data_IF_659291564367
#
_entry.id   IF_659291564367
#
_cell.length_a   1.000
_cell.length_b   1.000
_cell.length_c   1.000
_cell.angle_alpha   90.00
_cell.angle_beta   90.00
_cell.angle_gamma   90.00
#
_symmetry.space_group_name_H-M   'P 1'
#
loop_
_entity.id
_entity.type
_entity.pdbx_description
1 polymer ?
#
# COMPACT_ATOMS: atom_id res chain seq x y z
N UNK A 1 12.88 -15.78 13.29
CA UNK A 1 11.69 -14.67 13.71
C UNK A 1 11.48 -14.18 13.04
N UNK A 2 10.43 -13.96 12.99
CA UNK A 2 9.39 -13.28 11.66
C UNK A 2 9.85 -11.74 11.20
N UNK A 3 10.73 -12.14 9.77
CA UNK A 3 11.30 -11.03 9.20
C UNK A 3 10.44 -9.89 8.24
N UNK A 4 8.94 -9.81 8.90
CA UNK A 4 8.01 -9.09 8.21
C UNK A 4 8.12 -7.77 8.77
N UNK A 5 8.32 -7.49 10.05
CA UNK A 5 8.11 -6.33 10.31
C UNK A 5 9.12 -4.97 9.69
N UNK A 6 10.42 -5.48 9.74
CA UNK A 6 11.36 -5.00 8.80
C UNK A 6 11.29 -4.97 8.12
N UNK A 7 10.94 -5.85 7.16
CA UNK A 7 10.55 -5.65 5.28
C UNK A 7 9.42 -4.93 5.50
N UNK A 8 8.25 -4.53 6.41
CA UNK A 8 7.20 -3.76 6.38
C UNK A 8 8.49 -2.29 6.17
N UNK A 9 8.81 -2.13 7.36
CA UNK A 9 9.23 -0.70 7.40
C UNK A 9 10.69 -0.88 6.39
N UNK A 10 11.18 -1.22 6.07
CA UNK A 10 12.12 -0.75 4.44
C UNK A 10 11.09 -0.30 3.39
N UNK A 11 10.19 -1.26 3.09
CA UNK A 11 8.75 -0.89 2.19
C UNK A 11 8.59 0.40 2.17
N UNK A 12 7.78 0.29 3.71
CA UNK A 12 7.08 1.59 3.82
C UNK A 12 8.07 3.19 3.85
N UNK A 13 9.33 2.86 4.13
CA UNK A 13 10.21 3.64 4.02
C UNK A 13 10.10 4.70 2.03
N UNK A 14 10.95 3.45 1.47
CA UNK A 14 11.48 3.18 0.14
C UNK A 14 10.01 4.11 -0.52
N UNK A 15 8.83 3.81 -0.27
CA UNK A 15 7.28 3.94 -0.53
C UNK A 15 7.27 5.23 -0.62
N UNK A 16 7.33 5.87 1.32
CA UNK A 16 7.19 7.11 1.36
C UNK A 16 8.30 7.98 1.13
N UNK A 17 9.55 7.88 0.72
CA UNK A 17 10.45 8.60 0.63
C UNK A 17 9.73 9.18 -1.12
N UNK A 18 8.94 8.05 -1.80
CA UNK A 18 8.48 8.66 -3.20
C UNK A 18 7.23 9.78 -3.19
N UNK A 19 6.84 9.36 -2.06
CA UNK A 19 5.48 9.94 -1.64
C UNK A 19 5.75 11.79 -1.46
N UNK A 20 6.75 11.40 -0.54
CA UNK A 20 7.55 13.02 -0.06
C UNK A 20 7.90 13.54 -1.77
N UNK A 21 8.78 13.09 -2.41
CA UNK A 21 9.13 13.74 -3.63
C UNK A 21 7.94 14.18 -4.74
N UNK A 22 7.08 13.76 -4.23
CA UNK A 22 5.65 14.03 -5.19
C UNK A 22 4.72 15.19 -4.44
N UNK A 23 4.86 15.07 -2.93
CA UNK A 23 4.50 15.95 -2.92
C UNK A 23 4.21 17.23 -2.87
N UNK A 24 2.88 17.84 -2.60
CA UNK A 24 2.57 19.50 -3.31
C UNK A 24 2.74 19.25 -5.02
N UNK A 25 3.13 18.21 -5.51
CA UNK A 25 3.74 18.34 -7.22
C UNK A 25 2.84 17.75 -8.04
N UNK A 26 1.77 17.11 -6.80
CA UNK A 26 0.64 16.33 -8.23
C UNK A 26 -0.87 16.43 -8.33
N UNK A 27 -1.32 16.49 -9.02
CA UNK A 27 -2.73 16.98 -8.86
C UNK A 27 -4.02 15.75 -8.56
N UNK A 28 -5.39 16.27 -8.08
CA UNK A 28 -6.23 15.18 -8.28
C UNK A 28 -6.72 14.72 -9.42
N UNK A 29 -7.29 13.16 -9.86
CA UNK A 29 -7.41 12.56 -10.68
C UNK A 29 -8.67 12.06 -10.09
N UNK A 30 -10.21 12.10 -10.71
CA UNK A 30 -11.55 11.64 -10.18
C UNK A 30 -11.36 9.90 -10.14
N UNK A 31 -11.59 9.34 -9.11
CA UNK A 31 -11.96 8.04 -9.12
C UNK A 31 -13.10 7.66 -8.42
N UNK A 32 -14.02 7.51 -9.41
CA UNK A 32 -15.74 6.94 -9.01
C UNK A 32 -16.17 8.05 -8.29
N UNK A 33 -16.48 7.85 -6.83
CA UNK A 33 -16.97 8.79 -5.92
C UNK A 33 -15.51 9.37 -5.10
N UNK A 34 -14.14 8.94 -5.61
CA UNK A 34 -13.40 9.27 -4.56
C UNK A 34 -12.35 10.13 -5.26
N UNK A 35 -11.11 10.60 -4.91
CA UNK A 35 -9.97 11.18 -5.20
C UNK A 35 -8.53 10.10 -5.97
N UNK A 36 -7.95 10.45 -6.15
CA UNK A 36 -6.49 9.25 -6.57
C UNK A 36 -5.79 10.84 -6.81
N UNK A 37 -4.12 10.17 -6.44
CA UNK A 37 -3.69 11.18 -7.77
C UNK A 37 -2.61 9.94 -8.20
N UNK A 38 -1.59 10.51 -9.28
CA UNK A 38 -0.37 9.98 -9.75
C UNK A 38 0.46 9.07 -8.66
N UNK A 39 0.55 9.91 -7.09
CA UNK A 39 1.78 9.71 -6.33
C UNK A 39 1.15 7.95 -5.37
N UNK A 40 -0.30 8.03 -5.49
CA UNK A 40 -0.86 6.83 -4.77
C UNK A 40 -0.34 5.89 -5.89
N UNK A 41 -0.41 5.91 -7.07
CA UNK A 41 0.17 4.73 -8.30
C UNK A 41 1.35 4.47 -7.94
N UNK A 42 2.39 5.81 -7.90
CA UNK A 42 3.00 5.31 -7.88
C UNK A 42 3.79 4.68 -6.84
N UNK A 43 3.22 4.98 -5.67
CA UNK A 43 3.75 4.71 -4.12
C UNK A 43 3.21 3.12 -4.19
N UNK A 44 1.82 2.78 -4.54
CA UNK A 44 1.36 1.58 -4.63
C UNK A 44 2.01 0.35 -5.25
N UNK A 45 3.06 0.67 -6.67
CA UNK A 45 3.53 -0.07 -7.58
C UNK A 45 4.87 -0.43 -6.89
N UNK A 46 5.65 0.45 -6.03
CA UNK A 46 6.69 0.33 -5.34
C UNK A 46 6.41 -0.81 -4.22
N UNK A 47 5.17 -0.76 -3.50
CA UNK A 47 4.84 -1.12 -2.53
C UNK A 47 4.67 -3.07 -2.84
N UNK A 48 3.98 -3.07 -4.06
CA UNK A 48 3.24 -4.53 -4.90
C UNK A 48 4.99 -4.56 -5.15
N UNK A 49 5.90 -4.17 -6.01
CA UNK A 49 7.58 -4.58 -6.46
C UNK A 49 7.99 -5.41 -5.32
N UNK A 50 8.05 -4.52 -4.02
CA UNK A 50 8.82 -5.23 -3.01
C UNK A 50 7.89 -6.60 -2.41
N UNK A 51 6.94 -6.53 -2.39
CA UNK A 51 6.00 -7.43 -1.69
C UNK A 51 6.17 -8.77 -2.81
N UNK A 52 6.02 -8.50 -4.05
CA UNK A 52 6.41 -9.83 -5.09
C UNK A 52 7.70 -10.07 -5.27
N UNK A 53 8.23 -8.96 -4.79
CA UNK A 53 9.89 -9.71 -5.45
C UNK A 53 10.28 -10.67 -3.81
N UNK A 54 9.89 -11.05 -2.77
CA UNK A 54 9.92 -11.07 -1.40
C UNK A 54 8.99 -12.42 -1.08
N UNK A 55 7.80 -12.02 -1.56
CA UNK A 55 6.49 -12.40 -1.41
C UNK A 55 5.68 -12.96 -2.41
N UNK A 56 6.41 -13.91 -3.48
CA UNK A 56 5.64 -13.74 -5.26
C UNK A 56 4.40 -14.81 -4.83
N UNK A 57 4.03 -15.53 -3.99
CA UNK A 57 3.14 -16.18 -4.08
C UNK A 57 1.82 -15.81 -3.36
N UNK A 58 2.03 -14.62 -2.38
CA UNK A 58 1.03 -13.73 -1.23
C UNK A 58 0.21 -13.15 -2.50
N UNK A 59 -1.32 -13.26 -2.15
CA UNK A 59 -2.06 -12.03 -2.95
C UNK A 59 -1.84 -10.65 -2.26
N UNK A 60 -1.84 -9.80 -2.79
CA UNK A 60 -1.98 -8.51 -2.63
C UNK A 60 -3.46 -7.46 -2.46
N UNK A 61 -4.38 -7.31 -1.75
CA UNK A 61 -5.47 -6.66 -1.49
C UNK A 61 -5.09 -4.94 -1.59
N UNK A 62 -5.11 -4.29 -2.82
CA UNK A 62 -4.71 -2.74 -2.93
C UNK A 62 -5.79 -1.84 -3.00
N UNK A 63 -5.46 -0.25 -2.70
CA UNK A 63 -6.55 0.28 -2.83
C UNK A 63 -6.94 0.75 -4.29
N UNK A 64 -5.69 1.01 -5.12
CA UNK A 64 -5.88 1.69 -5.67
C UNK A 64 -6.17 0.60 -7.63
N UNK A 65 -5.40 -0.42 -7.39
CA UNK A 65 -5.40 -1.16 -8.86
C UNK A 65 -6.64 -2.30 -7.53
N UNK A 66 -6.97 -2.74 -6.68
CA UNK A 66 -8.19 -4.03 -6.17
C UNK A 66 -7.34 -4.74 -5.88
N UNK A 67 -8.19 -6.03 -5.78
CA UNK A 67 -7.60 -6.98 -5.56
C UNK A 67 -7.12 -8.06 -6.86
N UNK A 68 -5.94 -8.51 -6.69
CA UNK A 68 -5.33 -9.93 -8.13
C UNK A 68 -5.96 -11.07 -7.79
N UNK A 69 -7.20 -11.12 -8.24
CA UNK A 69 -7.80 -12.73 -8.31
C UNK A 69 -8.94 -12.90 -7.09
N UNK A 70 -9.59 -13.70 -7.44
CA UNK A 70 -10.63 -14.31 -6.61
C UNK A 70 -9.63 -14.58 -5.40
N UNK A 71 -9.27 -13.90 -3.91
CA UNK A 71 -8.88 -14.19 -2.91
C UNK A 71 -9.56 -15.28 -1.99
N UNK A 72 -9.67 -16.52 -2.20
CA UNK A 72 -9.59 -17.62 -1.40
C UNK A 72 -8.78 -17.40 -0.52
N UNK A 73 -8.76 -16.47 1.01
CA UNK A 73 -8.72 -16.08 2.06
C UNK A 73 -9.00 -17.21 3.30
N UNK A 74 -8.54 -18.93 2.87
CA UNK A 74 -8.44 -19.64 3.92
C UNK A 74 -8.00 -19.69 5.00
N UNK A 75 -7.90 -20.21 6.00
CA UNK A 75 -7.67 -19.55 7.90
C UNK A 75 -6.16 -18.81 7.99
N UNK A 76 -5.24 -19.50 6.84
CA UNK A 76 -3.80 -19.96 7.30
C UNK A 76 -2.97 -19.41 5.95
N UNK A 77 -3.91 -18.47 4.76
CA UNK A 77 -3.35 -18.24 3.94
C UNK A 77 -3.12 -16.45 4.16
N UNK A 78 -1.54 -16.34 3.85
CA UNK A 78 -0.86 -15.20 3.99
C UNK A 78 -1.48 -14.08 2.78
N UNK A 79 -1.60 -12.75 2.94
CA UNK A 79 -2.14 -12.19 2.32
C UNK A 79 -1.56 -10.73 2.32
N UNK A 80 -1.63 -9.55 1.99
CA UNK A 80 -1.38 -7.93 2.03
C UNK A 80 -2.31 -7.31 2.01
N UNK A 81 -2.48 -6.45 2.72
CA UNK A 81 -3.44 -5.26 2.64
C UNK A 81 -2.70 -3.77 2.19
N UNK A 82 -2.62 -3.28 1.56
CA UNK A 82 -1.98 -1.76 1.25
C UNK A 82 -2.90 -0.72 0.94
N UNK A 83 -2.62 0.52 1.97
CA UNK A 83 -2.91 1.94 1.24
C UNK A 83 -2.05 2.67 0.69
N UNK A 84 -1.41 3.08 -0.45
CA UNK A 84 -0.34 3.85 -1.13
C UNK A 84 0.19 5.60 -0.01
N UNK A 85 -1.05 5.90 0.29
CA UNK A 85 -1.75 6.88 0.43
C UNK A 85 -2.70 7.42 1.21
N UNK A 86 -2.93 7.24 3.17
CA UNK A 86 -4.01 6.83 3.58
C UNK A 86 -4.08 8.68 3.82
N UNK A 87 -5.29 8.90 3.38
CA UNK A 87 -5.72 10.33 3.32
C UNK A 87 -4.94 11.35 2.06
N UNK A 88 -4.94 10.36 0.95
CA UNK A 88 -5.17 11.60 -0.53
C UNK A 88 -5.60 12.99 -0.52
N UNK A 89 -6.75 13.01 0.17
CA UNK A 89 -7.20 14.34 0.20
C UNK A 89 -6.44 15.44 1.54
N UNK A 90 -6.11 15.04 2.28
CA UNK A 90 -5.08 16.29 2.83
C UNK A 90 -3.40 16.01 2.40
N UNK A 91 -3.23 14.69 1.17
CA UNK A 91 -2.25 14.75 0.56
C UNK A 91 -2.04 15.90 -0.41
N UNK A 92 -2.95 15.57 -1.09
CA UNK A 92 -3.28 16.50 -2.73
C UNK A 92 -3.52 18.13 -1.59
N UNK A 93 -3.96 18.44 -0.84
CA UNK A 93 -4.25 19.83 0.18
C UNK A 93 -2.54 20.14 0.61
N UNK A 94 -1.69 19.42 0.11
CA UNK A 94 -0.64 19.74 0.91
C UNK A 94 -0.14 19.97 2.39
N UNK A 95 -0.87 19.05 3.23
CA UNK A 95 -1.25 19.16 4.31
C UNK A 95 -0.55 17.76 4.88
N UNK A 96 0.65 17.73 6.02
CA UNK A 96 1.51 16.63 6.50
C UNK A 96 0.57 15.46 6.88
N UNK A 97 -0.66 15.22 7.16
CA UNK A 97 -1.68 14.61 7.34
C UNK A 97 -1.85 13.55 6.53
N UNK A 98 -1.05 12.15 6.50
CA UNK A 98 -0.99 10.71 5.73
C UNK A 98 -0.26 10.08 5.80
N UNK A 99 -0.38 8.68 5.33
CA UNK A 99 0.38 7.64 5.88
C UNK A 99 1.36 7.11 4.69
N UNK A 100 1.85 5.81 4.99
CA UNK A 100 1.80 4.60 4.22
C UNK A 100 1.33 3.68 4.85
N UNK A 101 0.55 2.93 4.70
CA UNK A 101 -0.11 1.58 5.50
C UNK A 101 0.00 0.33 4.22
N UNK A 102 0.79 -0.80 5.31
CA UNK A 102 1.11 -2.01 5.29
C UNK A 102 0.82 -3.11 6.31
N UNK A 103 -0.10 -3.96 5.53
CA UNK A 103 -0.28 -4.89 6.70
C UNK A 103 -0.40 -6.11 6.33
N UNK A 104 0.22 -7.42 6.80
CA UNK A 104 0.19 -8.45 6.48
C UNK A 104 -0.59 -9.54 7.36
N UNK A 105 -1.50 -10.15 6.77
CA UNK A 105 -2.15 -10.89 7.35
C UNK A 105 -1.98 -12.56 7.38
N UNK A 106 -2.54 -13.13 8.11
CA UNK A 106 -3.02 -14.90 7.75
C UNK A 106 -4.35 -15.11 8.16
N UNK A 107 -5.18 -15.36 7.19
CA UNK A 107 -6.51 -15.81 7.22
C UNK A 107 -7.23 -14.19 7.90
N UNK A 108 -7.74 -13.78 8.73
CA UNK A 108 -9.00 -13.13 8.85
C UNK A 108 -7.51 -11.94 10.47
N UNK A 109 -6.44 -12.74 10.36
CA UNK A 109 -5.82 -11.94 11.78
C UNK A 109 -4.55 -11.59 11.19
N UNK A 110 -4.16 -10.15 11.45
CA UNK A 110 -3.16 -9.17 11.33
C UNK A 110 -1.70 -9.48 12.16
N UNK A 111 -0.75 -10.16 11.42
CA UNK A 111 0.06 -10.99 12.11
C UNK A 111 1.21 -9.67 12.21
N UNK A 112 1.51 -8.77 11.03
CA UNK A 112 2.85 -7.79 11.35
C UNK A 112 1.79 -6.36 10.11
N UNK A 113 1.88 -4.75 10.84
CA UNK A 113 1.59 -3.66 10.09
C UNK A 113 2.47 -2.49 10.67
#
# INVERSE_FOLDING_TARGET
MSDLVPFIEETARKAGARAVDLFGRVEAEPKGRSIVSRADREVERIIIGEIRGAYPDDPVLAEESGASGTVDIGLDTRWWAIDPIDGTGPYLKGLPFWAVSIACLRGSRVVAG
#
